data_IF_995443913698
#
_entry.id   IF_995443913698
#
_cell.length_a   1.000
_cell.length_b   1.000
_cell.length_c   1.000
_cell.angle_alpha   90.00
_cell.angle_beta   90.00
_cell.angle_gamma   90.00
#
_symmetry.space_group_name_H-M   'P 1'
#
loop_
_entity.id
_entity.type
_entity.pdbx_description
1 polymer ?
#
# COMPACT_ATOMS: atom_id res chain seq x y z
N UNK A 1 -9.76 -18.02 -25.31
CA UNK A 1 -8.50 -18.41 -25.32
C UNK A 1 -7.52 -19.14 -25.81
N UNK A 2 -7.03 -20.59 -25.83
CA UNK A 2 -7.15 -21.84 -26.63
C UNK A 2 -7.86 -21.71 -27.43
N UNK A 3 -9.14 -22.25 -27.01
CA UNK A 3 -10.55 -22.36 -28.55
C UNK A 3 -10.66 -21.18 -29.43
N UNK A 4 -9.75 -20.18 -28.84
CA UNK A 4 -10.04 -18.91 -29.68
C UNK A 4 -8.69 -18.56 -30.74
N UNK A 5 -7.73 -19.28 -30.14
CA UNK A 5 -6.07 -19.25 -30.97
C UNK A 5 -5.67 -17.69 -30.33
N UNK A 6 -6.45 -17.21 -29.41
CA UNK A 6 -5.34 -16.05 -28.82
C UNK A 6 -3.92 -16.09 -28.00
N UNK A 7 -3.29 -15.50 -28.29
CA UNK A 7 -1.99 -15.83 -27.65
C UNK A 7 -1.80 -14.39 -26.33
N UNK A 8 -1.31 -14.84 -25.70
CA UNK A 8 -1.37 -14.07 -24.06
C UNK A 8 -0.16 -13.82 -23.84
N UNK A 9 0.03 -12.36 -23.76
CA UNK A 9 0.90 -12.31 -22.81
C UNK A 9 1.24 -11.92 -21.28
N UNK A 10 2.01 -12.52 -20.49
CA UNK A 10 1.74 -12.27 -19.05
C UNK A 10 2.88 -11.59 -18.45
N UNK A 11 2.50 -10.52 -17.97
CA UNK A 11 3.63 -9.82 -16.90
C UNK A 11 3.48 -10.20 -15.61
N UNK A 12 4.32 -10.39 -15.19
CA UNK A 12 4.47 -10.86 -13.55
C UNK A 12 5.51 -10.15 -12.70
N UNK A 13 5.94 -9.77 -11.66
CA UNK A 13 6.40 -9.34 -10.52
C UNK A 13 7.81 -10.91 -10.92
N UNK A 14 8.78 -10.35 -10.12
CA UNK A 14 10.21 -11.33 -10.17
C UNK A 14 10.33 -11.81 -8.37
N UNK A 15 8.87 -12.29 -8.10
CA UNK A 15 8.68 -13.35 -7.02
C UNK A 15 9.08 -14.50 -7.12
N UNK A 16 9.75 -15.43 -6.52
CA UNK A 16 9.85 -16.87 -6.44
C UNK A 16 8.52 -17.69 -7.13
N UNK A 17 7.52 -17.25 -6.29
CA UNK A 17 6.54 -17.95 -5.79
C UNK A 17 5.83 -18.45 -7.62
N UNK A 18 6.44 -16.96 -8.53
CA UNK A 18 5.62 -16.92 -9.89
C UNK A 18 6.37 -17.73 -10.87
N UNK A 19 7.26 -18.73 -10.74
CA UNK A 19 8.04 -19.40 -11.10
C UNK A 19 6.97 -20.71 -12.06
N UNK A 20 6.56 -20.79 -13.29
CA UNK A 20 5.75 -21.42 -13.38
C UNK A 20 6.18 -22.59 -13.44
N UNK A 21 5.44 -23.91 -12.94
CA UNK A 21 5.84 -25.29 -12.90
C UNK A 21 5.62 -26.14 -14.22
N UNK A 22 4.34 -25.46 -15.13
CA UNK A 22 4.20 -26.41 -16.42
C UNK A 22 4.37 -25.19 -17.27
N UNK A 23 4.57 -25.62 -18.84
CA UNK A 23 4.59 -24.89 -20.02
C UNK A 23 3.37 -24.71 -20.52
N UNK A 24 2.81 -23.45 -20.64
CA UNK A 24 1.48 -23.25 -21.12
C UNK A 24 1.64 -22.73 -22.54
N UNK A 25 1.04 -23.29 -23.56
CA UNK A 25 0.55 -23.32 -24.92
C UNK A 25 0.40 -21.81 -26.14
N UNK A 26 -0.56 -20.94 -24.79
CA UNK A 26 -0.81 -20.16 -25.72
C UNK A 26 -0.64 -18.37 -24.56
N UNK A 27 -0.22 -18.96 -23.90
CA UNK A 27 0.91 -17.80 -22.76
C UNK A 27 1.96 -17.56 -22.44
N UNK A 28 2.64 -16.74 -23.17
CA UNK A 28 4.37 -16.40 -23.21
C UNK A 28 3.99 -15.52 -21.55
N UNK A 29 4.68 -16.09 -20.31
CA UNK A 29 5.23 -15.23 -19.50
C UNK A 29 6.50 -14.83 -19.13
N UNK A 30 6.36 -13.33 -18.44
CA UNK A 30 7.39 -12.84 -18.62
C UNK A 30 7.87 -12.05 -17.24
N UNK A 31 8.39 -11.85 -16.40
CA UNK A 31 9.22 -11.68 -15.47
C UNK A 31 9.66 -10.24 -15.35
N UNK A 32 9.12 -8.91 -14.91
CA UNK A 32 9.85 -7.76 -14.86
C UNK A 32 10.92 -7.90 -13.85
N UNK A 33 11.86 -6.47 -14.23
CA UNK A 33 13.02 -6.42 -13.36
C UNK A 33 12.76 -6.20 -12.42
N UNK A 34 14.12 -6.36 -10.94
CA UNK A 34 13.40 -6.49 -9.74
C UNK A 34 13.10 -4.79 -9.34
N UNK A 35 12.46 -4.51 -8.33
CA UNK A 35 12.30 -3.09 -8.14
C UNK A 35 11.41 -2.41 -9.09
N UNK A 36 10.87 -2.65 -10.00
CA UNK A 36 10.39 -2.17 -11.02
C UNK A 36 8.16 -2.32 -10.80
N UNK A 37 8.05 -2.91 -10.13
CA UNK A 37 6.90 -3.65 -9.59
C UNK A 37 5.60 -2.28 -9.37
N UNK A 38 6.37 -1.76 -8.38
CA UNK A 38 5.34 0.07 -8.31
C UNK A 38 5.75 0.66 -9.40
N UNK A 39 6.43 0.39 -10.25
CA UNK A 39 6.25 1.63 -11.49
C UNK A 39 5.26 1.09 -12.75
N UNK A 40 5.69 -0.20 -13.22
CA UNK A 40 5.25 -0.66 -13.69
C UNK A 40 4.43 -1.57 -14.38
N UNK A 41 3.87 -1.98 -13.11
CA UNK A 41 2.72 -2.94 -13.12
C UNK A 41 1.47 -2.23 -13.07
N UNK A 42 0.67 -2.23 -13.40
CA UNK A 42 -0.76 -1.39 -13.43
C UNK A 42 -1.47 -1.41 -12.13
N UNK A 43 -1.81 -2.70 -12.06
CA UNK A 43 -1.75 -3.15 -10.59
C UNK A 43 -1.39 -2.60 -9.27
N UNK A 44 0.06 -2.11 -9.10
CA UNK A 44 0.81 -1.24 -8.24
C UNK A 44 0.42 0.13 -8.38
N UNK A 45 0.61 0.45 -9.51
CA UNK A 45 0.87 2.18 -10.36
C UNK A 45 -0.89 2.45 -10.25
N UNK A 46 -1.19 1.95 -10.74
CA UNK A 46 -3.00 2.23 -10.60
C UNK A 46 -3.63 2.25 -9.58
N UNK A 47 -3.90 0.99 -9.00
CA UNK A 47 -5.25 0.22 -8.67
C UNK A 47 -4.54 0.54 -6.78
N UNK A 48 -3.48 -0.02 -6.75
CA UNK A 48 -3.17 -0.48 -5.38
C UNK A 48 -2.63 1.22 -4.57
N UNK A 49 -2.37 1.82 -5.26
CA UNK A 49 -1.47 3.59 -5.31
C UNK A 49 -3.14 4.22 -5.17
N UNK A 50 -3.95 3.90 -5.68
CA UNK A 50 -5.57 4.61 -5.47
C UNK A 50 -6.02 4.00 -4.31
N UNK A 51 -6.50 3.36 -4.12
CA UNK A 51 -6.55 2.30 -2.79
C UNK A 51 -6.07 2.94 -1.67
N UNK A 52 -4.57 2.93 -1.54
CA UNK A 52 -3.51 3.47 -0.45
C UNK A 52 -3.94 5.04 0.13
N UNK A 53 -3.94 5.65 -1.48
CA UNK A 53 -4.53 6.91 -0.97
C UNK A 53 -5.75 7.60 -0.43
N UNK A 54 -6.98 6.74 -0.95
CA UNK A 54 -8.21 6.62 -0.63
C UNK A 54 -8.24 6.14 1.22
N UNK A 55 -7.72 5.21 1.48
CA UNK A 55 -7.43 4.81 3.45
C UNK A 55 -6.68 5.98 3.74
N UNK A 56 -5.83 6.30 3.13
CA UNK A 56 -4.88 7.69 3.46
C UNK A 56 -5.82 8.65 4.04
N UNK A 57 -6.76 9.33 2.93
CA UNK A 57 -7.29 10.47 3.63
C UNK A 57 -8.91 10.34 4.61
N UNK A 58 -8.94 9.04 4.46
CA UNK A 58 -10.12 8.43 5.23
C UNK A 58 -9.46 8.30 6.79
N UNK A 59 -8.25 8.21 6.78
CA UNK A 59 -7.15 8.00 8.08
C UNK A 59 -7.40 9.71 8.72
N UNK A 60 -6.87 10.33 7.66
CA UNK A 60 -6.78 11.80 8.35
C UNK A 60 -8.25 12.41 8.37
N UNK A 61 -9.11 12.42 8.13
CA UNK A 61 -10.51 12.82 8.49
C UNK A 61 -10.69 12.27 9.85
N UNK A 62 -10.66 11.17 10.52
CA UNK A 62 -10.94 10.26 11.71
C UNK A 62 -9.63 10.32 12.38
N UNK A 63 -8.44 11.08 12.44
CA UNK A 63 -7.73 12.05 13.34
C UNK A 63 -8.22 12.62 13.31
N UNK A 64 -8.50 13.82 12.44
CA UNK A 64 -8.76 14.87 12.46
C UNK A 64 -9.90 15.21 13.60
N UNK A 65 -10.66 14.44 13.05
CA UNK A 65 -12.69 14.13 13.97
C UNK A 65 -12.64 13.60 15.31
N UNK A 66 -11.16 12.86 15.71
CA UNK A 66 -10.82 12.52 16.96
C UNK A 66 -10.20 13.70 17.77
N UNK A 67 -9.63 14.43 17.25
CA UNK A 67 -8.84 15.53 18.04
C UNK A 67 -9.92 16.44 18.17
N UNK A 68 -10.73 16.66 17.51
CA UNK A 68 -11.44 17.60 17.83
C UNK A 68 -12.65 17.18 19.43
N UNK A 69 -13.00 16.04 18.92
CA UNK A 69 -13.55 15.39 20.01
C UNK A 69 -12.72 15.40 21.27
N UNK A 70 -11.08 15.53 21.53
CA UNK A 70 -10.26 15.57 22.33
C UNK A 70 -10.29 16.58 23.16
N UNK A 71 -10.09 17.48 21.74
CA UNK A 71 -9.98 19.31 22.22
C UNK A 71 -11.36 19.71 23.13
N UNK A 72 -12.14 19.22 22.48
CA UNK A 72 -13.65 20.18 23.23
C UNK A 72 -13.95 19.77 24.36
N UNK A 73 -13.28 18.15 25.22
CA UNK A 73 -13.56 17.43 26.42
C UNK A 73 -12.55 18.28 26.92
N UNK A 74 -11.12 19.11 26.57
CA UNK A 74 -10.45 19.75 27.60
C UNK A 74 -10.78 20.94 27.58
N UNK A 75 -11.77 22.17 27.40
CA UNK A 75 -12.18 23.29 27.86
C UNK A 75 -13.03 22.54 29.01
N UNK A 76 -13.55 21.90 29.07
CA UNK A 76 -14.62 21.05 30.41
C UNK A 76 -13.88 20.64 31.60
N UNK A 77 -12.40 19.86 31.38
CA UNK A 77 -11.87 19.33 32.64
C UNK A 77 -10.02 19.68 32.19
N UNK A 78 -9.49 20.40 33.10
CA UNK A 78 -8.29 20.77 33.78
C UNK A 78 -7.26 19.39 33.89
N UNK A 79 -6.49 19.20 32.64
CA UNK A 79 -5.21 18.82 32.47
C UNK A 79 -5.10 17.23 33.22
N UNK A 80 -5.30 16.40 32.57
CA UNK A 80 -4.10 14.98 33.10
C UNK A 80 -4.38 13.88 31.85
N UNK A 81 -5.11 14.33 30.79
CA UNK A 81 -5.69 12.68 30.08
C UNK A 81 -4.95 13.11 29.04
N UNK A 82 -3.98 13.65 28.49
CA UNK A 82 -3.76 14.22 27.05
C UNK A 82 -2.69 13.48 26.30
N UNK A 83 -1.40 12.60 27.03
CA UNK A 83 -0.38 12.40 26.48
C UNK A 83 -0.80 11.15 26.34
N UNK A 84 -1.75 9.89 26.99
CA UNK A 84 -2.18 8.47 26.76
C UNK A 84 -2.77 8.77 25.50
N UNK A 85 -3.75 9.59 25.43
CA UNK A 85 -4.74 9.26 23.97
C UNK A 85 -4.44 10.18 22.40
N UNK A 86 -2.91 11.01 23.10
CA UNK A 86 -2.27 11.52 22.11
C UNK A 86 -1.42 9.77 21.57
N UNK A 87 -0.86 9.26 21.70
CA UNK A 87 0.16 7.81 21.56
C UNK A 87 -1.14 6.83 21.03
N UNK A 88 -2.26 6.73 21.69
CA UNK A 88 -3.15 5.83 21.08
C UNK A 88 -3.34 5.75 19.14
N UNK A 89 -3.70 7.80 18.93
CA UNK A 89 -3.70 7.96 17.62
C UNK A 89 -2.29 8.00 16.73
N UNK A 90 -1.27 8.24 17.69
CA UNK A 90 -0.10 7.79 16.99
C UNK A 90 0.27 6.84 16.29
N UNK A 91 0.04 5.54 17.37
CA UNK A 91 -0.07 3.93 17.02
C UNK A 91 -1.11 3.76 16.02
N UNK A 92 -2.20 3.90 15.78
CA UNK A 92 -3.06 3.59 14.69
C UNK A 92 -2.18 3.92 13.01
N UNK A 93 -0.58 4.56 13.08
CA UNK A 93 -0.23 4.50 11.84
C UNK A 93 0.73 3.71 11.77
N UNK A 94 1.37 2.60 12.84
CA UNK A 94 2.63 2.05 12.43
C UNK A 94 1.96 0.75 11.53
N UNK A 95 0.84 0.38 11.26
CA UNK A 95 0.87 -0.89 9.83
C UNK A 95 1.03 -0.45 8.97
N UNK A 96 1.15 0.78 8.03
CA UNK A 96 1.81 1.03 6.91
C UNK A 96 2.93 1.30 6.65
N UNK A 97 3.96 1.83 7.30
CA UNK A 97 5.79 1.92 6.90
C UNK A 97 5.87 0.35 6.62
N UNK A 98 5.14 -0.32 5.76
CA UNK A 98 6.28 -1.29 4.94
C UNK A 98 6.08 -0.71 3.42
N UNK A 99 6.60 0.38 3.40
CA UNK A 99 7.44 1.19 1.87
C UNK A 99 7.99 1.85 1.79
N UNK A 100 8.53 3.03 2.89
CA UNK A 100 9.56 3.49 3.07
C UNK A 100 10.97 3.54 2.72
N UNK A 101 11.08 3.42 0.88
CA UNK A 101 12.50 3.89 0.49
C UNK A 101 13.79 3.82 1.74
N UNK A 102 14.55 2.31 1.23
CA UNK A 102 16.03 2.50 1.40
C UNK A 102 16.38 3.44 0.61
N UNK A 103 17.17 4.90 1.07
CA UNK A 103 18.05 5.84 0.36
C UNK A 103 19.05 4.91 -0.28
N UNK A 104 18.80 4.32 -1.86
CA UNK A 104 19.88 3.82 -2.36
C UNK A 104 21.21 5.10 -2.39
N UNK A 105 22.27 4.89 -2.35
CA UNK A 105 23.27 5.69 -1.94
C UNK A 105 24.06 5.40 -3.39
N UNK A 106 23.97 6.32 -4.19
CA UNK A 106 25.20 5.83 -5.71
C UNK A 106 25.95 7.47 -5.96
N UNK A 107 26.98 7.37 -6.51
CA UNK A 107 28.23 6.39 -6.60
C UNK A 107 28.81 5.91 -5.76
#
# INVERSE_FOLDING_TARGET
>A
MRSENRKILLLLDNVSSHHPIEILTHVDIRQLPSNTTVHLQPLDAGIIRNSKSMISKKKELYCADRFDEILSRFEEDGQEIFEIELDIIGNADVLLQCGGHKRCGHP
#
